data_IF_270987731362
#
_entry.id   IF_270987731362
#
_cell.length_a   1.000
_cell.length_b   1.000
_cell.length_c   1.000
_cell.angle_alpha   90.00
_cell.angle_beta   90.00
_cell.angle_gamma   90.00
#
_symmetry.space_group_name_H-M   'P 1'
#
loop_
_entity.id
_entity.type
_entity.pdbx_description
1 polymer ?
#
# COMPACT_ATOMS: atom_id res chain seq x y z
N UNK A 1 12.05 3.23 3.76
CA UNK A 1 10.20 3.52 4.31
C UNK A 1 9.31 2.40 3.89
N UNK A 2 8.30 1.87 4.69
CA UNK A 2 7.48 0.88 4.25
C UNK A 2 5.90 1.83 3.80
N UNK A 3 5.86 1.70 2.43
CA UNK A 3 4.51 2.17 1.70
C UNK A 3 3.67 1.04 1.50
N UNK A 4 2.05 0.97 2.04
CA UNK A 4 1.03 0.44 1.97
C UNK A 4 0.23 0.78 0.93
N UNK A 5 -0.29 -0.02 -0.19
CA UNK A 5 -1.37 -0.29 -1.21
C UNK A 5 -2.40 0.00 -0.20
N UNK A 6 -3.45 0.75 -1.03
CA UNK A 6 -4.76 0.82 0.08
C UNK A 6 -4.62 -0.49 0.21
N UNK A 7 -5.55 -1.59 -0.52
CA UNK A 7 -5.75 -3.31 -0.27
C UNK A 7 -5.58 -3.81 0.67
N UNK A 8 -4.32 -3.40 1.07
CA UNK A 8 -3.50 -3.90 2.53
C UNK A 8 -4.02 -3.28 3.62
N UNK A 9 -5.49 -3.58 3.96
CA UNK A 9 -5.94 -3.62 5.37
C UNK A 9 -6.16 -4.48 6.27
N UNK A 10 -5.75 -4.27 7.01
CA UNK A 10 -6.02 -5.30 8.80
C UNK A 10 -4.98 -4.54 9.66
N UNK A 11 -5.23 -4.62 10.81
CA UNK A 11 -4.48 -4.32 12.32
C UNK A 11 -3.68 -4.74 12.30
N UNK A 12 -3.98 -6.38 12.16
CA UNK A 12 -2.92 -7.07 12.57
C UNK A 12 -1.80 -7.32 11.63
N UNK A 13 -2.47 -7.31 10.05
CA UNK A 13 -1.23 -6.89 9.50
C UNK A 13 -0.02 -5.87 9.68
N UNK A 14 -0.88 -4.43 9.93
CA UNK A 14 -0.17 -3.38 10.17
C UNK A 14 0.61 -3.34 11.67
N UNK A 15 0.06 -3.72 12.48
CA UNK A 15 0.72 -4.09 13.67
C UNK A 15 1.84 -4.58 13.93
N UNK A 16 1.54 -6.15 12.58
CA UNK A 16 3.23 -6.93 12.58
C UNK A 16 3.96 -6.35 12.11
N UNK A 17 3.66 -5.39 10.85
CA UNK A 17 4.58 -4.67 10.20
C UNK A 17 5.52 -3.81 11.26
N UNK A 18 4.63 -2.69 11.86
CA UNK A 18 5.26 -2.00 12.89
C UNK A 18 5.88 -2.71 14.19
N UNK A 19 5.24 -3.91 14.88
CA UNK A 19 6.13 -4.45 15.46
C UNK A 19 7.89 -5.06 14.71
N UNK A 20 7.86 -5.68 13.50
CA UNK A 20 8.91 -5.91 13.10
C UNK A 20 9.69 -4.69 12.33
N UNK A 21 9.54 -4.10 11.85
CA UNK A 21 10.07 -2.91 11.25
C UNK A 21 10.08 -1.36 12.02
N UNK A 22 11.60 -1.31 11.93
CA UNK A 22 11.74 -0.21 12.96
C UNK A 22 12.03 1.07 12.43
N UNK A 23 11.47 1.34 10.81
CA UNK A 23 11.01 2.37 10.14
C UNK A 23 9.68 3.15 9.70
N UNK A 24 9.43 3.90 9.36
CA UNK A 24 8.28 4.14 9.02
C UNK A 24 7.63 2.83 7.87
N UNK A 25 6.07 2.77 8.71
CA UNK A 25 5.19 2.10 7.71
C UNK A 25 4.00 3.49 7.47
N UNK A 26 3.40 3.46 6.47
CA UNK A 26 2.50 4.28 6.10
C UNK A 26 1.65 4.19 4.93
N UNK A 27 0.65 4.03 4.94
CA UNK A 27 -0.70 3.81 3.35
C UNK A 27 -0.44 5.15 2.73
N UNK A 28 -0.17 4.32 1.27
CA UNK A 28 -0.25 5.29 0.13
C UNK A 28 -1.17 6.42 0.09
N UNK A 29 -2.04 6.59 1.13
CA UNK A 29 -3.39 6.95 1.04
C UNK A 29 -2.58 8.61 2.12
N UNK A 30 -1.99 8.03 2.74
CA UNK A 30 -1.74 9.23 3.38
C UNK A 30 -0.62 10.40 3.20
N UNK A 31 0.30 9.63 1.75
CA UNK A 31 1.14 10.38 1.08
C UNK A 31 0.61 11.30 -0.03
N UNK A 32 -0.86 11.56 0.03
CA UNK A 32 -1.81 12.20 -1.31
C UNK A 32 -2.89 12.29 -0.18
N UNK A 33 -3.28 13.07 0.62
CA UNK A 33 -4.29 13.46 1.45
C UNK A 33 -5.34 14.16 0.51
N UNK A 34 -6.66 13.74 0.35
CA UNK A 34 -8.09 14.52 -0.16
C UNK A 34 -7.92 13.92 -1.85
N UNK A 35 -7.09 13.14 -2.03
CA UNK A 35 -7.59 12.34 -3.81
C UNK A 35 -7.42 10.54 -3.54
N UNK A 36 -7.94 9.98 -4.17
CA UNK A 36 -8.26 8.82 -4.67
C UNK A 36 -6.78 8.58 -5.15
N UNK A 37 -6.26 7.70 -4.65
CA UNK A 37 -4.83 7.21 -5.49
C UNK A 37 -5.09 6.25 -6.69
N UNK A 38 -4.99 6.30 -7.93
CA UNK A 38 -4.84 5.58 -9.25
C UNK A 38 -4.16 4.53 -8.95
N UNK A 39 -3.61 3.71 -9.43
CA UNK A 39 -2.26 2.83 -10.02
C UNK A 39 -1.51 3.79 -10.80
N UNK A 40 -1.88 4.29 -11.80
CA UNK A 40 -1.22 4.96 -12.15
C UNK A 40 -0.16 6.26 -12.17
N UNK A 41 -1.08 6.80 -10.46
CA UNK A 41 -0.19 7.74 -9.95
C UNK A 41 0.52 6.68 -9.04
N UNK A 42 0.95 5.74 -8.37
CA UNK A 42 1.67 5.34 -7.41
C UNK A 42 2.81 5.37 -7.56
N UNK A 43 3.44 5.42 -8.99
CA UNK A 43 5.11 5.39 -9.41
C UNK A 43 5.20 6.82 -8.95
N UNK A 44 4.65 7.81 -9.03
CA UNK A 44 5.49 9.36 -9.03
C UNK A 44 4.66 9.79 -7.38
N UNK A 45 3.84 8.91 -6.76
CA UNK A 45 3.94 9.41 -5.51
C UNK A 45 4.82 8.42 -4.41
N UNK A 46 5.38 7.23 -4.95
CA UNK A 46 6.43 7.09 -4.21
C UNK A 46 8.01 7.54 -4.31
N UNK A 47 8.16 8.04 -5.91
CA UNK A 47 9.36 8.44 -5.97
C UNK A 47 9.65 9.76 -5.04
N UNK A 48 7.97 10.60 -4.66
CA UNK A 48 8.29 12.00 -3.73
C UNK A 48 8.81 11.09 -2.78
N UNK A 49 9.06 9.93 -1.94
CA UNK A 49 9.60 9.70 -0.80
C UNK A 49 10.82 9.11 -1.15
N UNK A 50 11.73 9.39 -0.01
CA UNK A 50 13.37 8.86 -0.42
C UNK A 50 13.42 7.34 -0.08
N UNK A 51 13.52 6.84 -0.58
CA UNK A 51 13.76 5.07 -1.28
C UNK A 51 12.41 4.18 -0.64
N UNK A 52 11.50 4.25 -0.89
CA UNK A 52 10.59 3.56 -0.45
C UNK A 52 10.05 2.19 -0.65
N UNK A 53 9.55 1.15 0.01
CA UNK A 53 9.62 -0.10 -0.11
C UNK A 53 8.02 -0.14 -0.58
N UNK A 54 7.61 -0.70 -1.59
CA UNK A 54 6.00 -0.46 -1.85
C UNK A 54 5.38 -1.98 -1.78
N UNK A 55 4.95 -2.29 -0.93
CA UNK A 55 4.08 -3.51 -0.37
C UNK A 55 2.80 -3.40 -1.07
N UNK A 56 2.45 -4.09 -1.90
CA UNK A 56 1.26 -4.39 -2.65
C UNK A 56 0.53 -5.79 -2.64
N UNK A 57 -0.62 -5.99 -2.77
CA UNK A 57 -1.60 -7.58 -2.73
C UNK A 57 -1.53 -8.22 -4.07
N UNK A 58 -1.92 -9.02 -4.32
CA UNK A 58 -2.52 -8.78 -6.01
C UNK A 58 -4.15 -9.35 -5.58
N UNK A 59 -4.57 -8.29 -5.94
CA UNK A 59 -6.07 -8.86 -5.59
C UNK A 59 -6.26 -9.80 -6.98
N UNK A 60 -6.31 -10.93 -6.35
CA UNK A 60 -7.13 -12.11 -7.34
C UNK A 60 -8.27 -11.45 -7.60
N UNK A 61 -7.94 -11.77 -9.06
CA UNK A 61 -9.52 -11.26 -10.02
C UNK A 61 -10.66 -12.36 -9.97
N UNK A 62 -11.15 -12.66 -8.57
CA UNK A 62 -12.23 -13.78 -8.64
C UNK A 62 -13.15 -13.57 -9.49
N UNK A 63 -12.76 -13.60 -11.03
CA UNK A 63 -13.45 -13.92 -11.70
C UNK A 63 -14.12 -15.52 -11.92
N UNK A 64 -14.17 -15.78 -10.74
CA UNK A 64 -15.54 -16.98 -11.08
C UNK A 64 -16.66 -17.06 -12.39
N UNK A 65 -15.63 -17.34 -13.33
CA UNK A 65 -16.44 -17.67 -14.51
C UNK A 65 -17.48 -18.83 -13.85
N UNK A 66 -18.98 -18.54 -13.74
CA UNK A 66 -20.25 -19.30 -13.47
C UNK A 66 -20.29 -20.03 -14.89
N UNK A 67 -19.90 -21.19 -15.07
CA UNK A 67 -20.12 -22.29 -16.24
C UNK A 67 -21.04 -23.00 -15.51
#
# INVERSE_FOLDING_TARGET
>A
MIVLDENIFGRVVINGLEAWYKGKVTSINNLRIDTVVKDEAVPTILRTVKQPTFLTTNVSDSSRMDE
#
